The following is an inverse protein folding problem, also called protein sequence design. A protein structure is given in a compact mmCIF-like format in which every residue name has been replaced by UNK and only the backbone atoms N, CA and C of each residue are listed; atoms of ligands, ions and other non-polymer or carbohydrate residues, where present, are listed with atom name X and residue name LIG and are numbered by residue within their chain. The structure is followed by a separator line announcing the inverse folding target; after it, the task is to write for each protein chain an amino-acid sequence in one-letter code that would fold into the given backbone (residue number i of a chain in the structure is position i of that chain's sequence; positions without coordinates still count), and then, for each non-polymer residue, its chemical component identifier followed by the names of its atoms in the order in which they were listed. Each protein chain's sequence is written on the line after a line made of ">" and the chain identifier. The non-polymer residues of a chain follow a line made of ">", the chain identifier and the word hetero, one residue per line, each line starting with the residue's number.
data_IF_720694904939
#
_entry.id   IF_720694904939
#
_cell.length_a   1.000
_cell.length_b   1.000
_cell.length_c   1.000
_cell.angle_alpha   90.00
_cell.angle_beta   90.00
_cell.angle_gamma   90.00
#
_symmetry.space_group_name_H-M   'P 1'
#
loop_
_entity.id
_entity.type
_entity.pdbx_description
1 polymer ?
#
# COMPACT_ATOMS: atom_id res chain seq x y z
N UNK A 1 9.34 -14.22 19.73
CA UNK A 1 8.79 -12.64 19.15
C UNK A 1 9.81 -12.07 18.40
N UNK A 2 9.07 -12.17 17.11
CA UNK A 2 9.54 -11.79 15.83
C UNK A 2 10.08 -10.34 16.25
N UNK A 3 11.26 -9.66 15.85
CA UNK A 3 11.61 -8.87 16.04
C UNK A 3 10.84 -7.19 15.52
N UNK A 4 10.33 -7.54 14.61
CA UNK A 4 9.46 -6.77 13.39
C UNK A 4 8.18 -6.44 13.61
N UNK A 5 7.95 -4.99 14.42
CA UNK A 5 6.43 -4.90 14.28
C UNK A 5 6.21 -4.24 13.04
N UNK A 6 4.54 -4.73 12.61
CA UNK A 6 4.09 -4.68 11.17
C UNK A 6 4.11 -2.79 11.44
N UNK A 7 4.71 -2.12 10.37
CA UNK A 7 5.44 -0.83 10.19
C UNK A 7 4.09 -0.50 8.90
N UNK A 8 2.71 0.63 9.35
CA UNK A 8 1.76 0.52 8.79
C UNK A 8 2.38 2.49 8.18
N UNK A 9 2.21 2.61 7.28
CA UNK A 9 2.39 3.95 6.32
C UNK A 9 3.64 4.82 7.11
N UNK A 10 4.89 4.87 6.13
CA UNK A 10 5.81 5.57 6.68
C UNK A 10 4.86 6.96 6.34
N UNK A 11 4.80 8.09 7.55
CA UNK A 11 4.64 9.18 7.44
C UNK A 11 5.57 10.51 6.74
N UNK A 12 6.38 9.90 6.08
CA UNK A 12 7.33 10.79 5.36
C UNK A 12 8.58 9.65 5.09
N UNK A 13 9.34 10.17 4.21
CA UNK A 13 10.37 9.40 3.08
C UNK A 13 11.92 8.87 4.25
N UNK A 14 11.64 10.41 5.42
CA UNK A 14 12.70 10.14 6.13
C UNK A 14 12.60 9.19 7.43
N UNK A 15 11.03 8.80 7.47
CA UNK A 15 10.86 7.72 8.00
C UNK A 15 10.84 6.32 7.30
N UNK A 16 10.53 5.77 6.16
CA UNK A 16 11.01 4.75 5.30
C UNK A 16 12.88 4.95 5.06
N UNK A 17 13.52 5.94 5.38
CA UNK A 17 15.06 5.86 5.07
C UNK A 17 15.34 5.08 6.69
N UNK A 18 15.55 5.75 7.43
CA UNK A 18 15.24 5.18 9.24
C UNK A 18 15.01 3.72 9.29
N UNK A 19 14.02 3.61 8.25
CA UNK A 19 13.07 2.19 8.45
C UNK A 19 13.91 1.22 7.25
N UNK A 20 14.37 1.48 6.32
CA UNK A 20 15.11 1.11 5.19
C UNK A 20 16.58 0.65 5.79
N UNK A 21 17.41 0.99 6.47
CA UNK A 21 18.75 1.27 7.37
C UNK A 21 18.76 0.28 8.27
N UNK A 22 17.15 -0.31 9.08
CA UNK A 22 17.19 -1.53 9.64
C UNK A 22 16.88 -2.47 9.09
N UNK A 23 16.13 -2.28 8.00
CA UNK A 23 15.87 -3.42 6.79
C UNK A 23 17.35 -4.25 6.34
N UNK A 24 17.91 -3.25 5.88
CA UNK A 24 19.02 -4.01 5.10
C UNK A 24 20.44 -3.98 6.93
N UNK A 25 20.41 -3.61 7.98
CA UNK A 25 20.77 -4.65 8.89
C UNK A 25 20.37 -5.63 9.14
N UNK A 26 19.30 -6.31 9.00
CA UNK A 26 18.40 -7.87 9.27
C UNK A 26 18.97 -8.23 7.83
N UNK A 27 18.70 -7.72 6.63
CA UNK A 27 19.30 -8.34 5.86
C UNK A 27 20.49 -9.04 5.81
N UNK A 28 21.39 -7.70 5.89
CA UNK A 28 22.82 -8.55 5.93
C UNK A 28 23.06 -9.66 7.81
N UNK A 29 22.15 -9.22 8.59
CA UNK A 29 22.10 -10.35 9.92
C UNK A 29 21.73 -11.73 9.26
N UNK A 30 20.62 -11.95 7.94
CA UNK A 30 20.46 -13.50 7.40
C UNK A 30 19.11 -13.29 8.22
N UNK A 31 18.58 -12.04 8.88
CA UNK A 31 17.23 -12.40 9.82
C UNK A 31 16.14 -11.98 8.85
N UNK A 32 16.58 -11.83 7.78
CA UNK A 32 15.58 -11.39 6.19
C UNK A 32 15.80 -12.21 4.87
N UNK A 33 15.19 -12.23 4.31
CA UNK A 33 15.50 -12.82 2.83
C UNK A 33 14.81 -12.36 2.19
N UNK A 34 15.48 -11.82 0.80
CA UNK A 34 14.87 -10.98 -0.25
C UNK A 34 14.28 -11.98 -1.28
N UNK A 35 12.77 -12.52 -1.18
CA UNK A 35 12.38 -12.91 -2.20
C UNK A 35 12.22 -13.46 -3.39
N UNK A 36 11.65 -11.77 -4.22
CA UNK A 36 11.23 -11.26 -5.17
C UNK A 36 11.52 -9.47 -5.04
N UNK A 37 12.14 -9.41 -5.67
CA UNK A 37 12.06 -7.88 -6.55
C UNK A 37 11.04 -7.34 -7.68
N UNK A 38 10.29 -8.05 -7.99
CA UNK A 38 9.45 -7.77 -9.09
C UNK A 38 8.65 -9.21 -9.24
N UNK A 39 7.23 -9.22 -9.53
CA UNK A 39 6.09 -10.05 -9.57
C UNK A 39 5.79 -10.71 -8.03
N UNK A 40 4.99 -10.08 -7.33
CA UNK A 40 3.87 -10.79 -7.03
C UNK A 40 3.05 -10.83 -7.73
N UNK A 41 3.32 -11.60 -8.73
CA UNK A 41 2.52 -11.83 -9.57
C UNK A 41 1.41 -13.29 -9.41
N UNK A 42 1.83 -13.90 -8.35
CA UNK A 42 1.13 -14.64 -7.65
C UNK A 42 0.28 -14.19 -6.54
N UNK A 43 0.13 -12.68 -5.92
CA UNK A 43 -0.16 -12.40 -5.18
C UNK A 43 -1.64 -11.82 -5.71
N UNK A 44 -2.76 -12.11 -5.64
CA UNK A 44 -3.64 -11.33 -6.66
C UNK A 44 -3.76 -9.45 -5.76
N UNK A 45 -2.90 -8.99 -5.71
CA UNK A 45 -2.73 -7.79 -5.01
C UNK A 45 -2.91 -6.35 -6.45
N UNK A 46 -4.15 -5.99 -5.91
CA UNK A 46 -4.49 -4.72 -6.49
C UNK A 46 -3.10 -3.68 -6.89
N UNK A 47 -1.94 -3.82 -6.42
CA UNK A 47 -1.26 -3.21 -6.25
C UNK A 47 0.32 -3.59 -6.16
N UNK A 48 1.41 -3.47 -6.90
CA UNK A 48 2.53 -4.76 -6.57
C UNK A 48 3.33 -4.20 -5.82
N UNK A 49 3.87 -4.42 -4.46
CA UNK A 49 4.48 -4.46 -3.73
C UNK A 49 6.07 -4.32 -4.37
N UNK A 50 6.79 -3.37 -4.18
CA UNK A 50 8.78 -3.07 -4.93
C UNK A 50 9.31 -4.47 -4.65
N UNK A 51 8.83 -4.75 -3.26
CA UNK A 51 9.97 -6.22 -2.82
C UNK A 51 9.09 -7.00 -1.80
N UNK A 52 9.24 -8.18 -1.92
CA UNK A 52 8.72 -9.15 -0.53
C UNK A 52 9.89 -10.02 -0.07
N UNK A 53 9.51 -9.83 1.00
CA UNK A 53 10.70 -10.27 2.24
C UNK A 53 10.31 -11.63 3.13
N UNK A 54 10.89 -12.57 3.42
CA UNK A 54 10.64 -13.48 4.50
C UNK A 54 11.99 -13.36 5.54
N UNK A 55 10.76 -13.66 6.97
CA UNK A 55 11.68 -13.82 7.86
C UNK A 55 12.35 -14.91 8.28
N UNK A 56 13.93 -14.65 8.72
CA UNK A 56 14.30 -15.86 9.17
C UNK A 56 13.74 -16.74 10.50
N UNK A 57 13.33 -18.27 10.05
CA UNK A 57 12.34 -18.45 11.10
C UNK A 57 10.91 -18.60 10.89
N UNK A 58 10.42 -17.55 10.40
CA UNK A 58 9.02 -17.81 9.88
C UNK A 58 8.76 -17.84 8.24
N UNK A 59 7.82 -19.35 8.01
CA UNK A 59 7.11 -19.23 6.82
C UNK A 59 6.04 -17.65 6.87
N UNK A 60 6.11 -16.88 6.88
CA UNK A 60 5.65 -15.47 7.05
C UNK A 60 6.35 -14.58 6.05
N UNK A 61 5.61 -14.20 4.89
CA UNK A 61 5.96 -13.01 3.76
C UNK A 61 5.61 -11.93 4.40
N UNK A 62 6.49 -10.60 4.33
CA UNK A 62 6.31 -9.78 3.96
C UNK A 62 6.61 -8.31 3.14
N UNK A 63 5.47 -7.75 2.90
CA UNK A 63 5.52 -7.00 1.60
C UNK A 63 5.71 -5.59 1.07
N UNK A 64 6.89 -4.97 0.90
CA UNK A 64 7.33 -3.49 1.09
C UNK A 64 6.76 -3.03 -0.18
N UNK A 65 6.01 -1.61 0.45
CA UNK A 65 6.14 -0.81 -0.28
C UNK A 65 6.54 0.55 -0.13
N UNK A 66 7.38 1.07 -1.12
CA UNK A 66 7.99 2.54 -0.96
C UNK A 66 6.85 3.72 -1.37
N UNK A 67 6.88 4.57 -0.13
CA UNK A 67 6.48 6.07 -0.43
C UNK A 67 6.52 6.38 -1.96
N UNK A 68 5.27 7.01 -2.69
CA UNK A 68 5.38 7.88 -3.74
C UNK A 68 4.63 8.89 -3.74
N UNK A 69 4.93 10.04 -3.94
CA UNK A 69 4.23 11.27 -4.01
C UNK A 69 2.35 11.24 -4.31
N UNK A 70 1.92 10.29 -4.05
CA UNK A 70 0.82 10.16 -3.71
C UNK A 70 0.19 8.90 -2.81
N UNK A 71 1.19 7.73 -2.49
CA UNK A 71 0.77 7.00 -1.84
C UNK A 71 1.94 6.78 -0.76
N UNK A 72 0.91 6.65 0.70
CA UNK A 72 1.85 6.31 1.93
C UNK A 72 2.62 4.64 1.44
N UNK A 73 3.32 4.71 1.95
CA UNK A 73 4.40 3.27 2.04
C UNK A 73 3.93 2.31 3.07
N UNK A 74 4.56 1.04 3.04
CA UNK A 74 4.23 0.43 4.04
C UNK A 74 5.27 -0.76 4.28
N UNK A 75 5.53 -1.54 5.27
CA UNK A 75 6.10 -2.71 5.49
C UNK A 75 5.14 -3.75 6.60
N UNK A 76 4.61 -4.92 5.47
CA UNK A 76 3.35 -5.41 6.31
C UNK A 76 3.51 -7.00 5.77
N UNK A 77 2.91 -7.64 6.74
CA UNK A 77 2.65 -9.33 6.00
C UNK A 77 2.22 -8.91 4.99
N UNK A 78 1.77 -9.88 3.98
CA UNK A 78 1.22 -10.07 2.67
C UNK A 78 0.14 -10.35 2.68
N UNK A 79 -0.37 -11.02 4.12
CA UNK A 79 -2.11 -11.04 4.30
C UNK A 79 -2.69 -9.97 4.38
N UNK A 80 -2.10 -9.05 5.27
CA UNK A 80 -2.34 -7.48 6.20
C UNK A 80 -2.35 -6.87 4.87
N UNK A 81 -1.27 -6.77 4.32
CA UNK A 81 -1.01 -5.79 2.94
C UNK A 81 -2.43 -5.98 1.61
N UNK A 82 -2.85 -7.23 1.35
CA UNK A 82 -4.04 -7.38 0.63
C UNK A 82 -4.88 -6.73 1.22
N UNK A 83 -5.28 -6.98 2.71
CA UNK A 83 -6.28 -6.45 3.49
C UNK A 83 -6.26 -4.48 3.06
N UNK A 84 -5.05 -4.15 3.19
CA UNK A 84 -4.92 -3.24 3.39
C UNK A 84 -5.21 -2.48 2.25
N UNK A 85 -4.94 -2.62 0.84
CA UNK A 85 -5.10 -2.43 -0.33
C UNK A 85 -6.56 -2.64 -0.83
N UNK A 86 -7.13 -3.18 -0.26
CA UNK A 86 -8.52 -3.67 -0.23
C UNK A 86 -9.41 -2.56 0.16
N UNK A 87 -9.11 -1.87 1.34
CA UNK A 87 -9.47 -1.19 2.19
C UNK A 87 -9.56 0.54 1.17
N UNK A 88 -8.03 0.70 0.57
CA UNK A 88 -7.75 1.86 0.12
C UNK A 88 -8.64 1.73 -1.45
N UNK A 89 -8.98 0.87 -1.61
CA UNK A 89 -9.82 0.86 -3.04
C UNK A 89 -11.06 0.92 -2.79
N UNK A 90 -11.61 0.80 -1.41
CA UNK A 90 -13.08 0.79 -1.56
C UNK A 90 -13.13 2.06 -1.08
N UNK A 91 -12.72 3.30 -0.26
CA UNK A 91 -12.51 4.25 -0.01
C UNK A 91 -12.04 5.16 -1.55
N UNK A 92 -11.30 5.21 -2.26
CA UNK A 92 -10.89 5.76 -3.57
C UNK A 92 -12.51 5.60 -4.11
N UNK A 93 -12.88 4.27 -4.69
CA UNK A 93 -13.78 3.98 -5.60
C UNK A 93 -15.35 5.13 -5.13
N UNK A 94 -15.55 4.72 -3.34
CA UNK A 94 -16.23 5.67 -3.21
C UNK A 94 -16.48 7.10 -3.48
N UNK A 95 -15.04 7.85 -3.21
CA UNK A 95 -15.31 9.24 -3.53
C UNK A 95 -15.34 9.13 -4.96
N UNK A 96 -14.68 8.66 -6.00
CA UNK A 96 -15.21 8.54 -7.60
C UNK A 96 -16.52 8.34 -7.92
N UNK A 97 -17.10 7.63 -7.21
CA UNK A 97 -18.55 7.56 -7.32
C UNK A 97 -19.41 8.86 -6.92
N UNK A 98 -19.00 9.04 -5.86
CA UNK A 98 -19.75 10.30 -4.98
C UNK A 98 -19.48 11.76 -5.96
N UNK A 99 -17.85 12.04 -6.56
CA UNK A 99 -18.01 13.00 -7.14
C UNK A 99 -18.62 13.29 -8.49
N UNK A 100 -18.82 11.61 -9.00
CA UNK A 100 -19.53 11.65 -10.52
C UNK A 100 -20.98 12.12 -10.33
N UNK A 101 -21.91 11.24 -9.41
CA UNK A 101 -22.83 11.82 -9.30
C UNK A 101 -23.19 13.46 -8.63
N UNK A 102 -22.19 13.98 -7.88
CA UNK A 102 -22.52 15.45 -7.54
C UNK A 102 -22.19 16.39 -9.20
N UNK A 103 -21.45 16.28 -9.93
CA UNK A 103 -21.19 16.48 -11.35
C UNK A 103 -22.89 16.34 -11.68
N UNK A 104 -23.22 15.11 -12.14
CA UNK A 104 -24.57 14.78 -12.53
C UNK A 104 -25.75 15.54 -12.03
N UNK A 105 -25.73 15.83 -10.59
CA UNK A 105 -26.45 16.74 -10.12
C UNK A 105 -26.66 18.31 -10.67
N UNK A 106 -25.08 18.51 -10.62
CA UNK A 106 -25.00 20.08 -10.94
C UNK A 106 -25.09 19.91 -12.33
N UNK A 107 -24.88 19.18 -13.31
CA UNK A 107 -25.18 19.46 -14.86
C UNK A 107 -26.54 19.35 -15.10
N UNK A 108 -27.88 18.42 -14.27
CA UNK A 108 -28.97 18.48 -14.17
C UNK A 108 -29.42 19.65 -14.17
N UNK A 109 -28.96 20.41 -12.96
CA UNK A 109 -29.64 21.76 -12.29
C UNK A 109 -28.95 23.18 -13.48
N UNK A 110 -27.49 22.70 -13.87
CA UNK A 110 -27.44 24.07 -14.86
C UNK A 110 -28.55 23.94 -16.16
N UNK A 111 -29.07 22.52 -17.11
CA UNK A 111 -29.84 22.12 -17.52
C UNK A 111 -31.40 22.76 -17.35
N UNK A 112 -31.85 22.53 -15.99
CA UNK A 112 -32.94 23.17 -15.57
C UNK A 112 -33.20 24.50 -15.53
N UNK A 113 -31.72 25.02 -14.95
CA UNK A 113 -32.06 26.70 -15.31
C UNK A 113 -32.11 27.46 -16.50
N UNK A 114 -31.32 26.64 -17.69
CA UNK A 114 -31.57 26.93 -18.99
C UNK A 114 -32.90 26.97 -19.58
N UNK A 115 -33.48 25.87 -19.05
CA UNK A 115 -34.81 25.37 -19.83
C UNK A 115 -35.75 26.15 -19.60
N UNK A 116 -35.54 26.98 -18.39
CA UNK A 116 -37.04 27.84 -17.39
C UNK A 116 -36.44 29.68 -17.94
#
# INVERSE_FOLDING_TARGET
>A
MSPLKSYYGFASQAEFEAFDAVLTRLLAAGQAALISQQSAADFLLPYQPDACYELSGTAEQWALATPDNAWRGYFLPVTEAIVYQQQLRRRESRIRSAGLLLLLCLLCFIAWRLLR
#
